data_IF_453721529054
#
_entry.id   IF_453721529054
#
_cell.length_a   1.000
_cell.length_b   1.000
_cell.length_c   1.000
_cell.angle_alpha   90.00
_cell.angle_beta   90.00
_cell.angle_gamma   90.00
#
_symmetry.space_group_name_H-M   'P 1'
#
loop_
_entity.id
_entity.type
_entity.pdbx_description
1 polymer ?
#
# COMPACT_ATOMS: atom_id res chain seq x y z
N UNK A 1 9.71 -10.38 -20.03
CA UNK A 1 9.30 -9.86 -18.33
C UNK A 1 8.81 -8.55 -18.63
N UNK A 2 7.65 -7.94 -17.87
CA UNK A 2 7.42 -6.77 -17.73
C UNK A 2 8.32 -5.97 -16.53
N UNK A 3 9.66 -5.04 -16.75
CA UNK A 3 9.90 -4.57 -15.78
C UNK A 3 8.80 -3.64 -15.22
N UNK A 4 9.14 -3.72 -13.40
CA UNK A 4 8.85 -3.67 -12.22
C UNK A 4 9.10 -1.77 -12.99
N UNK A 5 7.89 -0.70 -12.52
CA UNK A 5 7.77 0.15 -13.08
C UNK A 5 7.50 1.28 -11.92
N UNK A 6 6.11 0.23 -10.97
CA UNK A 6 5.94 1.09 -10.03
C UNK A 6 5.40 -0.18 -9.25
N UNK A 7 5.64 0.32 -7.37
CA UNK A 7 5.48 -0.48 -6.16
C UNK A 7 4.56 0.37 -5.42
N UNK A 8 3.27 -0.44 -4.62
CA UNK A 8 2.81 -0.36 -3.23
C UNK A 8 3.47 -0.92 -2.36
N UNK A 9 3.34 -0.03 -1.24
CA UNK A 9 3.87 -0.43 -0.09
C UNK A 9 3.28 -0.28 1.18
N UNK A 10 2.54 -0.76 1.80
CA UNK A 10 1.76 -0.93 2.81
C UNK A 10 1.96 -2.18 3.66
N UNK A 11 3.02 -1.57 4.79
CA UNK A 11 3.05 -2.66 6.14
C UNK A 11 3.20 -2.33 7.34
N UNK A 12 2.64 -2.95 8.16
CA UNK A 12 2.43 -2.84 9.90
C UNK A 12 4.26 -2.91 10.05
N UNK A 13 4.76 -3.84 9.93
CA UNK A 13 5.99 -3.92 10.40
C UNK A 13 7.17 -3.30 9.29
N UNK A 14 7.65 -2.69 9.72
CA UNK A 14 8.59 -2.00 9.22
C UNK A 14 9.96 -2.14 9.09
N UNK A 15 10.50 -3.27 9.56
CA UNK A 15 11.58 -3.59 9.60
C UNK A 15 12.31 -4.00 7.72
N UNK A 16 12.93 -3.50 8.01
CA UNK A 16 14.05 -3.03 6.39
C UNK A 16 13.50 -2.32 5.23
N UNK A 17 12.08 -1.84 5.61
CA UNK A 17 11.14 -0.97 4.50
C UNK A 17 11.92 -0.09 3.69
N UNK A 18 12.97 0.83 4.66
CA UNK A 18 13.30 1.95 4.19
C UNK A 18 14.60 1.49 3.00
N UNK A 19 15.55 0.91 3.65
CA UNK A 19 16.49 0.25 2.00
C UNK A 19 16.01 -0.50 1.18
N UNK A 20 14.38 -0.89 1.26
CA UNK A 20 14.03 -1.85 0.21
C UNK A 20 13.44 -1.01 -0.67
N UNK A 21 12.74 0.33 -0.26
CA UNK A 21 12.08 1.46 -0.74
C UNK A 21 13.14 2.19 -1.76
N UNK A 22 14.96 2.28 -1.11
CA UNK A 22 15.63 2.85 -1.53
C UNK A 22 16.49 2.69 -2.72
N UNK A 23 16.12 1.39 -2.61
CA UNK A 23 16.37 0.01 -3.57
C UNK A 23 16.05 0.16 -5.10
N UNK A 24 14.94 0.01 -4.75
CA UNK A 24 13.78 0.42 -5.75
C UNK A 24 13.61 1.64 -6.24
N UNK A 25 13.24 2.77 -5.34
CA UNK A 25 13.82 4.16 -6.03
C UNK A 25 14.87 4.45 -6.61
N UNK A 26 16.28 3.79 -6.54
CA UNK A 26 17.41 3.56 -7.51
C UNK A 26 17.13 3.24 -8.76
N UNK A 27 16.68 1.76 -9.13
CA UNK A 27 16.24 1.61 -10.23
C UNK A 27 15.25 2.08 -10.88
N UNK A 28 14.77 3.26 -10.60
CA UNK A 28 13.52 4.29 -10.89
C UNK A 28 12.35 3.74 -10.92
N UNK A 29 11.68 3.15 -9.69
CA UNK A 29 10.63 2.51 -9.50
C UNK A 29 9.82 3.90 -8.72
N UNK A 30 8.78 3.87 -9.21
CA UNK A 30 7.79 4.97 -8.45
C UNK A 30 7.50 4.64 -7.57
N UNK A 31 6.88 4.91 -6.26
CA UNK A 31 6.77 4.67 -4.59
C UNK A 31 5.36 4.95 -4.51
N UNK A 32 4.45 3.87 -4.40
CA UNK A 32 3.00 4.32 -3.68
C UNK A 32 3.07 3.99 -2.38
N UNK A 33 2.44 4.39 -1.20
CA UNK A 33 2.48 4.40 0.16
C UNK A 33 1.09 4.99 1.16
N UNK A 34 1.33 4.19 2.15
CA UNK A 34 0.19 4.62 2.97
C UNK A 34 0.21 4.85 4.44
N UNK A 35 -0.19 6.26 4.92
CA UNK A 35 -0.16 6.67 6.36
C UNK A 35 1.36 6.68 7.00
N UNK A 36 1.66 5.78 8.00
CA UNK A 36 2.68 5.72 8.51
C UNK A 36 3.72 4.95 7.88
N UNK A 37 3.70 3.86 7.06
CA UNK A 37 4.60 3.61 5.78
C UNK A 37 5.00 5.15 5.11
N UNK A 38 4.00 5.42 4.71
CA UNK A 38 4.36 6.62 3.69
C UNK A 38 5.31 7.78 4.61
N UNK A 39 4.39 8.47 5.58
CA UNK A 39 5.56 9.30 6.25
C UNK A 39 7.22 8.70 6.87
N UNK A 40 7.49 7.48 7.20
CA UNK A 40 8.91 6.87 7.77
C UNK A 40 9.61 6.80 6.33
N UNK A 41 9.05 6.62 5.34
CA UNK A 41 9.93 6.54 3.81
C UNK A 41 10.14 8.01 3.19
N UNK A 42 9.14 8.70 3.47
CA UNK A 42 9.54 10.45 3.21
C UNK A 42 10.35 11.09 4.41
N UNK A 43 10.39 10.72 5.64
CA UNK A 43 11.46 10.91 6.70
C UNK A 43 12.76 10.71 6.26
N UNK A 44 12.63 9.52 6.06
CA UNK A 44 14.20 9.22 5.44
C UNK A 44 14.38 8.94 4.06
N UNK A 45 13.99 10.53 3.29
CA UNK A 45 14.76 10.26 2.22
C UNK A 45 13.79 9.83 0.81
N UNK A 46 13.41 9.12 1.07
CA UNK A 46 12.01 8.23 0.16
C UNK A 46 11.34 9.16 -0.76
N UNK A 47 11.54 9.38 -2.35
CA UNK A 47 10.20 9.94 -2.97
C UNK A 47 9.26 9.11 -2.37
N UNK A 48 8.28 9.37 -2.13
CA UNK A 48 7.06 8.58 -2.26
C UNK A 48 5.62 9.49 -2.27
N UNK A 49 4.61 8.88 -2.93
CA UNK A 49 3.54 9.21 -3.73
C UNK A 49 2.40 8.92 -2.25
N UNK A 50 1.87 9.51 -1.41
CA UNK A 50 0.66 8.89 -0.79
C UNK A 50 -0.43 8.51 -1.53
N UNK A 51 -1.10 7.50 -1.04
CA UNK A 51 -2.43 6.53 -1.75
C UNK A 51 -3.72 7.21 -1.79
N UNK A 52 -3.95 8.55 -0.59
CA UNK A 52 -4.62 9.55 -0.61
C UNK A 52 -4.71 10.40 -2.54
N UNK A 53 -3.57 10.70 -2.45
CA UNK A 53 -2.62 11.86 -3.40
C UNK A 53 -3.02 11.30 -4.99
N UNK A 54 -2.53 9.74 -4.89
CA UNK A 54 -3.22 9.12 -5.85
C UNK A 54 -3.79 8.49 -6.45
N UNK A 55 -5.56 8.39 -5.56
CA UNK A 55 -6.66 8.32 -5.52
C UNK A 55 -7.55 9.10 -5.52
N UNK A 56 -7.06 10.83 -5.23
CA UNK A 56 -7.91 12.02 -5.00
C UNK A 56 -9.28 11.71 -3.88
N UNK A 57 -8.67 10.49 -3.11
CA UNK A 57 -9.75 10.31 -1.67
C UNK A 57 -9.11 10.12 -0.88
N UNK A 58 -9.68 11.39 0.26
CA UNK A 58 -8.60 11.54 1.71
C UNK A 58 -9.43 10.48 2.46
N UNK A 59 -7.87 10.39 3.36
CA UNK A 59 -8.58 9.39 4.38
C UNK A 59 -9.71 9.45 5.15
N UNK A 60 -10.70 8.29 5.55
CA UNK A 60 -11.97 8.21 6.23
C UNK A 60 -12.03 7.44 7.05
N UNK A 61 -13.30 7.59 8.04
CA UNK A 61 -12.98 6.36 9.29
C UNK A 61 -11.65 5.52 9.84
N UNK A 62 -10.91 6.59 10.18
CA UNK A 62 -9.31 6.03 10.83
C UNK A 62 -8.32 5.13 9.99
N UNK A 63 -8.85 5.19 8.52
CA UNK A 63 -7.89 4.81 7.37
C UNK A 63 -8.19 3.40 7.06
N UNK A 64 -9.79 3.02 7.37
CA UNK A 64 -10.11 1.21 7.33
C UNK A 64 -10.41 1.57 5.72
N UNK A 65 -10.43 2.81 4.89
CA UNK A 65 -11.05 2.18 3.29
C UNK A 65 -9.95 2.97 2.19
N UNK A 66 -8.63 3.65 2.95
CA UNK A 66 -8.06 4.08 2.45
C UNK A 66 -7.21 3.38 1.05
N UNK A 67 -7.25 2.22 1.11
CA UNK A 67 -6.83 1.58 -0.32
C UNK A 67 -8.12 0.82 -1.10
N UNK A 68 -9.32 0.78 -0.51
CA UNK A 68 -10.32 0.21 -0.79
C UNK A 68 -11.46 1.07 -2.00
N UNK A 69 -9.70 1.39 -3.38
CA UNK A 69 -10.41 2.22 -4.33
C UNK A 69 -9.99 1.44 -5.70
N UNK A 70 -10.70 1.93 -6.86
CA UNK A 70 -10.53 0.94 -8.27
C UNK A 70 -9.29 1.19 -8.66
N UNK A 71 -8.54 3.02 -8.44
CA UNK A 71 -7.29 2.87 -9.11
C UNK A 71 -6.06 2.53 -8.41
N UNK A 72 -6.33 1.53 -7.24
CA UNK A 72 -5.62 1.12 -6.47
C UNK A 72 -5.82 -0.59 -7.00
N UNK A 73 -7.27 -1.14 -6.77
CA UNK A 73 -7.14 -2.41 -6.97
C UNK A 73 -6.88 -2.79 -8.80
N UNK A 74 -7.58 -1.87 -9.48
CA UNK A 74 -7.33 -2.25 -11.01
C UNK A 74 -5.85 -1.96 -11.37
N UNK A 75 -5.05 -1.17 -10.56
CA UNK A 75 -3.48 -1.18 -11.07
C UNK A 75 -3.33 -2.79 -10.81
N UNK A 76 -3.37 -2.96 -9.80
CA UNK A 76 -3.05 -4.35 -9.04
C UNK A 76 -3.68 -5.66 -9.97
N UNK A 77 -4.67 -5.59 -10.41
CA UNK A 77 -5.81 -6.57 -10.87
C UNK A 77 -5.83 -6.77 -12.66
N UNK A 78 -5.49 -5.38 -13.29
CA UNK A 78 -5.44 -5.08 -14.36
C UNK A 78 -4.98 -6.31 -15.16
N UNK A 79 -5.44 -6.71 -16.02
CA UNK A 79 -4.91 -8.20 -16.93
C UNK A 79 -4.07 -7.81 -18.28
N UNK A 80 -2.51 -7.37 -18.17
CA UNK A 80 -1.95 -7.04 -19.28
C UNK A 80 -1.95 -7.52 -20.56
N UNK A 81 -2.25 -6.99 -21.38
CA UNK A 81 -2.18 -6.90 -22.54
C UNK A 81 -3.76 -7.59 -23.03
N UNK A 82 -4.60 -7.37 -22.07
CA UNK A 82 -6.50 -7.26 -22.04
C UNK A 82 -7.01 -6.33 -21.40
N UNK A 83 -6.77 -5.86 -20.56
CA UNK A 83 -7.37 -4.45 -20.30
C UNK A 83 -6.88 -3.39 -20.34
N UNK A 84 -5.51 -3.07 -20.63
CA UNK A 84 -4.83 -1.54 -21.18
C UNK A 84 -5.90 -0.46 -21.86
N UNK A 85 -7.25 -0.84 -22.05
CA UNK A 85 -7.94 0.11 -23.07
C UNK A 85 -8.96 0.97 -21.69
N UNK A 86 -9.27 -0.22 -20.99
CA UNK A 86 -10.18 0.08 -19.86
C UNK A 86 -9.35 1.02 -19.02
N UNK A 87 -8.14 0.33 -18.56
CA UNK A 87 -7.51 1.07 -17.34
C UNK A 87 -7.15 2.77 -18.26
N UNK A 88 -6.55 2.68 -18.99
CA UNK A 88 -6.23 4.18 -19.91
C UNK A 88 -7.27 5.40 -19.79
N UNK A 89 -8.79 4.52 -20.04
CA UNK A 89 -10.05 5.19 -19.76
C UNK A 89 -10.04 5.73 -18.75
N UNK A 90 -9.59 5.04 -17.88
CA UNK A 90 -10.26 5.08 -15.98
C UNK A 90 -9.23 6.00 -15.39
N UNK A 91 -7.69 6.25 -16.14
CA UNK A 91 -7.00 6.84 -15.48
C UNK A 91 -6.12 5.93 -14.81
N UNK A 92 -6.40 4.77 -14.50
CA UNK A 92 -5.56 4.01 -13.80
C UNK A 92 -4.51 3.19 -14.14
N UNK A 93 -3.11 3.55 -13.26
CA UNK A 93 -1.84 2.79 -13.75
C UNK A 93 -1.52 1.80 -13.20
N UNK A 94 -0.65 0.95 -14.07
CA UNK A 94 -0.83 -0.59 -13.37
C UNK A 94 0.23 -0.39 -12.15
N UNK A 95 0.44 -0.92 -11.36
CA UNK A 95 0.92 -1.41 -10.07
C UNK A 95 1.68 -3.13 -10.69
N UNK A 96 3.14 -2.96 -10.28
CA UNK A 96 3.21 -4.23 -10.87
C UNK A 96 3.99 -5.20 -9.39
N UNK A 97 4.36 -4.36 -8.36
CA UNK A 97 5.25 -4.88 -7.48
C UNK A 97 3.92 -4.34 -5.74
N UNK A 98 3.67 -5.34 -5.35
CA UNK A 98 2.85 -5.03 -3.77
C UNK A 98 3.77 -6.00 -3.02
N UNK A 99 4.24 -4.63 -2.10
CA UNK A 99 5.06 -5.12 -0.41
C UNK A 99 4.03 -4.82 0.58
N UNK A 100 3.13 -5.88 1.16
CA UNK A 100 2.26 -5.77 1.85
C UNK A 100 2.16 -6.69 3.36
N UNK A 101 2.25 -6.49 4.51
CA UNK A 101 2.22 -7.60 5.92
C UNK A 101 1.04 -6.63 6.53
N UNK A 102 0.50 -7.40 7.60
CA UNK A 102 -0.77 -7.60 8.14
C UNK A 102 -0.85 -6.92 9.46
N UNK A 103 -1.77 -6.39 9.87
CA UNK A 103 -1.35 -6.12 11.77
C UNK A 103 -1.09 -7.48 12.20
N UNK A 104 -0.78 -7.30 13.35
CA UNK A 104 -0.57 -8.25 13.74
C UNK A 104 -1.31 -9.01 14.70
N UNK A 105 -2.06 -9.51 14.58
CA UNK A 105 -3.88 -9.99 14.67
C UNK A 105 -3.34 -11.35 15.94
N UNK A 106 -2.93 -12.03 15.42
CA UNK A 106 -2.09 -13.69 16.32
C UNK A 106 -1.75 -13.32 17.08
N UNK A 107 -0.45 -12.14 17.40
CA UNK A 107 0.09 -11.85 18.78
C UNK A 107 -0.83 -10.69 19.53
N UNK A 108 -1.62 -10.16 18.65
CA UNK A 108 -2.62 -9.29 19.52
C UNK A 108 -3.82 -9.95 20.18
N UNK A 109 -4.64 -11.37 20.00
CA UNK A 109 -5.34 -12.17 20.50
C UNK A 109 -4.50 -12.80 21.79
N UNK A 110 -3.31 -13.13 21.57
CA UNK A 110 -2.71 -14.24 22.23
C UNK A 110 -2.29 -13.03 23.38
N UNK A 111 -1.91 -12.16 23.62
CA UNK A 111 -2.25 -11.19 25.32
C UNK A 111 -2.94 -11.29 25.66
N UNK A 112 -3.14 -11.78 27.26
CA UNK A 112 -4.44 -11.89 27.85
C UNK A 112 -5.12 -10.91 28.13
N UNK A 113 -4.47 -9.71 28.41
CA UNK A 113 -5.52 -8.60 28.18
C UNK A 113 -5.72 -8.07 26.75
N UNK A 114 -5.86 -8.74 26.21
CA UNK A 114 -6.88 -8.39 24.76
C UNK A 114 -8.29 -8.06 25.16
N UNK A 115 -8.72 -7.10 24.95
CA UNK A 115 -10.45 -6.95 24.99
C UNK A 115 -10.79 -7.06 23.64
N UNK A 116 -12.47 -7.44 23.56
CA UNK A 116 -12.58 -7.83 22.35
C UNK A 116 -12.84 -6.49 20.99
N UNK A 117 -12.71 -5.38 21.50
CA UNK A 117 -12.66 -4.24 21.30
C UNK A 117 -11.42 -3.72 20.11
N UNK A 118 -9.89 -4.17 21.14
CA UNK A 118 -8.68 -4.29 20.47
C UNK A 118 -8.80 -5.35 19.58
N UNK A 119 -9.23 -6.16 19.42
CA UNK A 119 -9.36 -7.38 19.06
C UNK A 119 -9.81 -7.04 17.37
N UNK A 120 -11.18 -6.67 17.62
CA UNK A 120 -11.75 -6.07 16.01
C UNK A 120 -11.36 -5.18 15.27
N UNK A 121 -10.47 -4.24 16.28
CA UNK A 121 -9.67 -2.51 15.39
C UNK A 121 -8.54 -3.32 14.77
N UNK A 122 -7.82 -4.74 14.97
CA UNK A 122 -6.68 -5.16 14.44
C UNK A 122 -6.97 -6.18 13.35
N UNK A 123 -8.01 -5.86 13.15
CA UNK A 123 -8.19 -6.93 11.90
C UNK A 123 -7.88 -6.33 10.50
N UNK A 124 -7.36 -6.44 9.74
CA UNK A 124 -7.08 -5.62 8.59
C UNK A 124 -7.89 -6.08 7.41
N UNK A 125 -8.21 -4.93 6.97
CA UNK A 125 -9.17 -5.23 5.56
C UNK A 125 -8.91 -4.71 4.28
N UNK A 126 -7.85 -3.67 4.21
CA UNK A 126 -7.14 -3.01 2.92
C UNK A 126 -6.42 -3.87 1.66
#
# INVERSE_FOLDING_TARGET
MSSIRRALISVSDKTGVVEFAGHLQQLGVEILSTGGTAKLLADSGVIVTEVSDYTGFPEIMGGRVKTLHPRVHGGLLGRRGTDEAVMEEQGIVPIDLLAVNLYPFEQTVADPACERVRAIENIDIG
#
